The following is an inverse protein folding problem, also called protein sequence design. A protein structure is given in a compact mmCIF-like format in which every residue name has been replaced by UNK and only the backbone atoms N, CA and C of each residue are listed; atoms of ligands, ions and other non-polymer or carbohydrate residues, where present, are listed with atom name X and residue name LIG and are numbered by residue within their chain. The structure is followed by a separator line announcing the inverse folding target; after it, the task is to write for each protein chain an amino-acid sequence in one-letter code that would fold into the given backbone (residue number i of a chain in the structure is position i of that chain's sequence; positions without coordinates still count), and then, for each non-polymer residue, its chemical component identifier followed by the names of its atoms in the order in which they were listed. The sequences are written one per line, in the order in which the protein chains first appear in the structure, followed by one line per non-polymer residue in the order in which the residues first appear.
data_IF_398602404788
#
_entry.id   IF_398602404788
#
_cell.length_a   1.000
_cell.length_b   1.000
_cell.length_c   1.000
_cell.angle_alpha   90.00
_cell.angle_beta   90.00
_cell.angle_gamma   90.00
#
_symmetry.space_group_name_H-M   'P 1'
#
loop_
_entity.id
_entity.type
_entity.pdbx_description
1 polymer ?
#
# COMPACT_ATOMS: atom_id res chain seq x y z
N UNK A 1 -15.89 14.24 0.98
CA UNK A 1 -16.27 12.94 0.65
C UNK A 1 -14.64 12.41 0.30
N UNK A 2 -14.55 11.02 0.84
CA UNK A 2 -13.11 10.05 0.06
C UNK A 2 -13.84 10.20 -1.17
N UNK A 3 -12.41 9.86 -1.92
CA UNK A 3 -12.45 9.65 -3.42
C UNK A 3 -12.90 8.29 -3.53
N UNK A 4 -13.56 7.51 -4.47
CA UNK A 4 -14.12 6.26 -4.75
C UNK A 4 -12.35 5.74 -4.65
N UNK A 5 -12.34 4.50 -4.12
CA UNK A 5 -11.13 3.28 -4.65
C UNK A 5 -11.81 2.26 -4.93
N UNK A 6 -11.27 1.45 -6.19
CA UNK A 6 -12.24 0.72 -6.89
C UNK A 6 -11.73 -0.92 -5.62
N UNK A 7 -13.02 -1.82 -5.66
CA UNK A 7 -13.55 -2.64 -5.03
C UNK A 7 -12.09 -3.45 -4.74
N UNK A 8 -11.46 -4.13 -3.61
CA UNK A 8 -10.76 -4.89 -3.52
C UNK A 8 -11.01 -6.32 -3.68
N UNK A 9 -10.38 -6.70 -4.59
CA UNK A 9 -10.82 -8.06 -5.17
C UNK A 9 -10.29 -8.99 -4.22
N UNK A 10 -10.90 -9.96 -3.71
CA UNK A 10 -10.87 -11.70 -2.50
C UNK A 10 -9.56 -12.00 -2.74
N UNK A 11 -9.50 -11.81 -4.05
CA UNK A 11 -7.94 -13.07 -4.42
C UNK A 11 -6.31 -12.36 -4.41
N UNK A 12 -6.61 -10.55 -4.55
CA UNK A 12 -5.25 -10.11 -3.95
C UNK A 12 -5.06 -10.23 -2.78
N UNK A 13 -6.03 -10.21 -1.63
CA UNK A 13 -6.08 -9.93 -0.41
C UNK A 13 -5.55 -11.88 0.04
N UNK A 14 -6.11 -12.55 -0.20
CA UNK A 14 -5.40 -14.17 -0.34
C UNK A 14 -4.34 -14.24 -0.85
N UNK A 15 -3.95 -13.30 -2.04
CA UNK A 15 -2.25 -13.53 -2.07
C UNK A 15 -1.48 -12.97 -1.29
N UNK A 16 -1.77 -11.77 -0.87
CA UNK A 16 -1.02 -11.40 0.69
C UNK A 16 -0.51 -11.90 1.87
N UNK A 17 -2.22 -12.82 2.06
CA UNK A 17 -2.43 -13.10 3.88
C UNK A 17 -2.94 -14.91 3.28
N UNK A 18 -1.38 -15.32 2.71
CA UNK A 18 -1.85 -17.33 2.28
C UNK A 18 -1.25 -17.62 3.62
N UNK A 19 -1.75 -18.88 3.65
CA UNK A 19 -1.82 -19.73 4.68
C UNK A 19 0.03 -19.78 5.14
N UNK A 20 0.86 -20.19 4.08
CA UNK A 20 2.62 -19.76 4.31
C UNK A 20 2.48 -18.47 5.25
N UNK A 21 2.19 -17.30 5.09
CA UNK A 21 2.14 -16.05 5.57
C UNK A 21 1.70 -16.04 7.15
N UNK A 22 0.52 -17.30 7.16
CA UNK A 22 -0.14 -17.41 8.75
C UNK A 22 1.00 -17.63 9.26
N UNK A 23 0.66 -19.00 8.98
CA UNK A 23 1.91 -19.85 9.38
C UNK A 23 3.50 -19.30 10.11
N UNK A 24 4.19 -18.62 8.88
CA UNK A 24 4.83 -18.01 9.29
C UNK A 24 4.90 -16.91 10.46
N UNK A 25 3.92 -15.56 10.11
CA UNK A 25 3.24 -15.18 11.45
C UNK A 25 3.32 -15.72 13.05
N UNK A 26 2.41 -16.99 12.86
CA UNK A 26 1.61 -17.77 13.79
C UNK A 26 3.65 -18.27 14.49
N UNK A 27 4.55 -18.75 13.99
CA UNK A 27 5.56 -19.43 14.40
C UNK A 27 5.90 -17.91 14.98
N UNK A 28 6.76 -16.98 14.30
CA UNK A 28 7.26 -15.67 14.74
C UNK A 28 6.42 -14.98 16.08
N UNK A 29 5.39 -15.32 16.49
CA UNK A 29 4.56 -15.16 17.92
C UNK A 29 5.14 -15.65 18.99
N UNK A 30 5.05 -16.97 18.83
CA UNK A 30 5.85 -18.04 19.61
C UNK A 30 7.18 -18.17 19.82
N UNK A 31 8.11 -17.01 18.99
CA UNK A 31 9.80 -17.18 19.03
C UNK A 31 9.49 -15.60 19.74
N UNK A 32 8.54 -15.49 19.86
CA UNK A 32 8.62 -13.92 20.63
C UNK A 32 9.11 -12.84 19.45
N UNK A 33 8.95 -12.94 18.48
CA UNK A 33 9.55 -11.55 17.66
C UNK A 33 8.81 -10.15 17.61
N UNK A 34 8.96 -9.73 17.42
CA UNK A 34 8.58 -8.51 17.76
C UNK A 34 7.30 -7.81 17.06
N UNK A 35 5.98 -7.62 17.18
CA UNK A 35 4.93 -7.43 16.33
C UNK A 35 4.89 -6.33 15.10
N UNK A 36 5.57 -5.38 15.71
CA UNK A 36 5.78 -4.03 14.73
C UNK A 36 7.21 -3.94 14.80
N UNK A 37 7.83 -2.72 14.14
CA UNK A 37 9.36 -1.98 13.87
C UNK A 37 9.77 -2.85 12.89
N UNK A 38 11.45 -2.38 12.49
CA UNK A 38 11.91 -3.14 11.69
C UNK A 38 12.14 -4.71 12.04
N UNK A 39 11.85 -5.54 11.20
CA UNK A 39 11.84 -6.97 11.02
C UNK A 39 10.18 -7.37 11.66
N UNK A 40 9.53 -6.49 12.34
CA UNK A 40 8.12 -6.89 12.87
C UNK A 40 7.37 -8.09 11.93
N UNK A 41 6.77 -8.88 12.69
CA UNK A 41 5.86 -9.83 12.08
C UNK A 41 4.58 -9.30 11.19
N UNK A 42 4.40 -7.91 11.75
CA UNK A 42 2.96 -7.57 10.52
C UNK A 42 3.20 -6.43 10.16
N UNK A 43 5.26 -5.91 10.31
CA UNK A 43 5.61 -4.72 9.28
C UNK A 43 5.27 -4.72 7.83
N UNK A 44 5.91 -6.30 7.66
CA UNK A 44 5.07 -7.05 6.26
C UNK A 44 3.93 -6.40 5.49
N UNK A 45 3.30 -6.98 6.78
CA UNK A 45 1.34 -7.43 5.94
C UNK A 45 1.00 -5.76 5.68
N UNK A 46 1.55 -5.00 6.68
CA UNK A 46 0.83 -3.91 6.62
C UNK A 46 1.47 -2.96 5.18
N UNK A 47 2.93 -2.86 4.85
CA UNK A 47 3.01 -2.95 4.11
C UNK A 47 2.61 -3.08 2.49
N UNK A 48 2.17 -4.60 2.58
CA UNK A 48 1.51 -4.86 1.44
C UNK A 48 0.33 -4.51 1.35
N UNK A 49 -0.42 -4.36 2.35
CA UNK A 49 -2.08 -3.66 2.09
C UNK A 49 -2.11 -2.17 1.97
N UNK A 50 -0.81 -1.62 2.46
CA UNK A 50 -0.64 -0.30 2.14
C UNK A 50 -0.53 -0.33 0.66
N UNK A 51 0.28 -1.02 -0.31
CA UNK A 51 0.58 -0.81 -1.20
C UNK A 51 -0.27 -1.19 -1.59
N UNK A 52 -1.58 -2.11 -1.57
CA UNK A 52 -2.85 -2.69 -2.53
C UNK A 52 -3.83 -1.52 -2.60
N UNK A 53 -3.42 -0.96 -1.21
CA UNK A 53 -4.92 0.31 -1.35
C UNK A 53 -4.10 1.14 -2.35
N UNK A 54 -3.15 1.65 -2.11
CA UNK A 54 -2.63 2.50 -3.39
C UNK A 54 -2.87 2.49 -4.71
N UNK A 55 -2.34 1.45 -4.89
CA UNK A 55 -2.63 0.75 -6.80
C UNK A 55 -3.90 0.97 -6.82
N UNK A 56 -4.87 0.30 -5.80
CA UNK A 56 -6.42 0.41 -6.42
C UNK A 56 -7.15 2.02 -5.82
N UNK A 57 -6.82 2.94 -5.31
CA UNK A 57 -6.39 4.40 -5.77
C UNK A 57 -5.89 5.05 -7.13
N UNK A 58 -5.08 4.45 -7.31
CA UNK A 58 -4.34 4.91 -8.46
C UNK A 58 -4.91 4.15 -9.93
N UNK A 59 -5.46 3.24 -10.30
CA UNK A 59 -6.46 2.44 -11.00
C UNK A 59 -7.67 2.79 -11.11
N UNK A 60 -8.26 3.38 -10.02
CA UNK A 60 -9.61 4.45 -9.92
C UNK A 60 -9.23 5.85 -10.67
N UNK A 61 -8.36 6.22 -10.48
CA UNK A 61 -7.73 7.64 -10.80
C UNK A 61 -7.59 7.56 -12.51
N UNK A 62 -6.46 6.76 -13.08
CA UNK A 62 -6.68 6.38 -13.94
C UNK A 62 -8.01 6.15 -14.82
N UNK A 63 -8.98 5.32 -14.54
CA UNK A 63 -10.16 5.35 -14.94
C UNK A 63 -11.02 6.35 -15.15
N UNK A 64 -10.93 7.48 -14.04
CA UNK A 64 -11.60 8.45 -14.52
C UNK A 64 -10.99 9.61 -15.50
N UNK A 65 -8.97 9.44 -15.31
CA UNK A 65 -8.68 10.67 -15.98
C UNK A 65 -8.79 9.75 -17.88
N UNK A 66 -9.43 8.44 -18.06
CA UNK A 66 -9.65 8.48 -19.25
C UNK A 66 -10.94 8.54 -20.14
N UNK A 67 -12.11 8.81 -18.75
CA UNK A 67 -13.28 9.36 -19.16
C UNK A 67 -13.13 10.52 -19.82
N UNK A 68 -12.32 11.26 -19.29
CA UNK A 68 -11.80 12.93 -18.70
C UNK A 68 -11.99 13.64 -20.31
N UNK A 69 -9.97 12.91 -20.29
CA UNK A 69 -9.49 13.96 -20.73
C UNK A 69 -7.64 13.04 -21.37
N UNK A 70 -8.27 11.70 -21.54
CA UNK A 70 -7.35 11.01 -22.36
C UNK A 70 -6.24 11.02 -22.74
N UNK A 71 -5.28 10.90 -21.70
CA UNK A 71 -3.81 10.34 -22.10
C UNK A 71 -3.08 10.20 -20.48
N UNK A 72 -3.88 10.06 -19.46
CA UNK A 72 -2.99 10.12 -18.48
C UNK A 72 -3.05 7.93 -18.26
N UNK A 73 -1.58 8.15 -17.68
CA UNK A 73 -1.30 6.45 -17.78
C UNK A 73 -0.04 6.62 -16.47
N UNK A 74 -0.06 5.37 -15.92
CA UNK A 74 1.17 4.66 -15.03
C UNK A 74 2.18 5.36 -15.12
N UNK A 75 3.36 5.76 -14.41
CA UNK A 75 4.33 6.28 -14.75
C UNK A 75 5.82 5.62 -13.75
N UNK A 76 5.25 4.52 -13.38
CA UNK A 76 6.52 3.02 -12.53
C UNK A 76 5.13 3.63 -11.11
N UNK A 77 6.81 2.99 -10.31
CA UNK A 77 6.63 2.99 -8.35
C UNK A 77 7.29 4.37 -7.84
N UNK A 78 7.43 4.44 -6.96
CA UNK A 78 8.20 5.43 -6.28
C UNK A 78 8.59 4.77 -4.68
N UNK A 79 9.79 4.99 -4.61
CA UNK A 79 9.95 4.41 -3.30
C UNK A 79 10.23 5.53 -2.02
N UNK A 80 9.10 5.28 -0.79
CA UNK A 80 9.05 6.01 0.29
C UNK A 80 9.33 5.75 1.28
N UNK A 81 10.44 6.16 2.28
CA UNK A 81 10.38 5.79 3.62
C UNK A 81 9.39 5.98 4.61
N UNK A 82 8.32 5.28 5.36
CA UNK A 82 7.34 5.02 5.94
C UNK A 82 7.77 5.05 7.49
N UNK A 83 7.76 6.15 8.46
CA UNK A 83 8.03 5.72 9.99
C UNK A 83 6.52 5.89 10.98
N UNK A 84 6.50 4.84 11.56
CA UNK A 84 5.17 4.57 12.93
C UNK A 84 6.30 4.41 14.01
N UNK A 85 5.49 4.59 15.25
CA UNK A 85 5.88 4.49 16.54
C UNK A 85 6.51 3.62 16.81
N UNK A 86 6.55 2.28 15.80
CA UNK A 86 7.77 1.54 16.47
C UNK A 86 8.22 0.99 15.58
N UNK A 87 9.28 1.87 14.39
CA UNK A 87 10.19 1.65 13.53
C UNK A 87 9.64 2.55 12.53
N UNK A 88 10.26 1.84 11.23
CA UNK A 88 10.07 2.45 9.90
C UNK A 88 10.16 1.42 8.83
N UNK A 89 9.37 1.70 7.68
CA UNK A 89 9.46 0.30 6.96
C UNK A 89 9.15 1.28 5.57
N UNK A 90 10.42 0.61 4.65
CA UNK A 90 9.86 1.24 2.81
C UNK A 90 8.92 0.99 1.91
N UNK A 91 8.31 1.66 1.95
CA UNK A 91 6.57 1.46 0.72
C UNK A 91 6.89 2.11 -0.61
N UNK A 92 6.03 1.43 -2.07
CA UNK A 92 6.32 1.33 -3.45
C UNK A 92 4.94 2.36 -3.14
N UNK A 93 5.10 3.71 -3.86
CA UNK A 93 3.79 4.27 -4.24
C UNK A 93 3.82 4.39 -5.92
N UNK A 94 2.57 4.54 -6.39
CA UNK A 94 2.33 4.33 -7.88
C UNK A 94 2.29 5.94 -8.31
N UNK A 95 2.45 6.52 -9.22
CA UNK A 95 2.58 7.09 -9.87
C UNK A 95 2.02 7.61 -11.43
N UNK A 96 1.51 8.62 -11.83
CA UNK A 96 0.74 9.12 -12.90
C UNK A 96 1.62 9.85 -13.95
N UNK A 97 1.26 9.65 -15.23
CA UNK A 97 2.17 10.67 -16.16
C UNK A 97 1.69 12.01 -15.84
N UNK A 98 0.97 12.55 -15.56
CA UNK A 98 0.60 13.98 -15.62
C UNK A 98 1.04 14.21 -14.13
N UNK A 99 1.43 13.54 -13.44
CA UNK A 99 1.18 14.17 -11.73
C UNK A 99 0.09 14.37 -10.94
N UNK A 100 -1.24 14.38 -11.47
CA UNK A 100 -2.11 14.73 -11.23
C UNK A 100 -2.92 13.44 -10.29
N UNK A 101 -2.29 12.25 -9.90
CA UNK A 101 -2.93 11.81 -8.89
C UNK A 101 -2.48 12.10 -7.11
N UNK A 102 -3.77 12.18 -6.69
CA UNK A 102 -3.42 12.73 -4.98
C UNK A 102 -4.29 11.61 -4.42
N UNK A 103 -3.08 10.72 -3.94
CA UNK A 103 -3.43 9.83 -2.93
C UNK A 103 -4.14 10.19 -1.61
N UNK A 104 -4.69 9.20 -1.34
CA UNK A 104 -5.92 9.65 0.29
C UNK A 104 -6.08 8.78 1.45
N UNK A 105 -5.02 7.75 1.05
CA UNK A 105 -4.42 6.91 2.20
C UNK A 105 -3.05 7.59 3.14
N UNK A 106 -2.29 7.76 1.55
CA UNK A 106 -0.61 8.50 2.26
C UNK A 106 -0.77 9.85 1.36
N UNK A 107 -0.66 11.09 2.16
CA UNK A 107 -0.67 12.40 1.39
C UNK A 107 0.66 12.30 0.69
N UNK A 108 0.81 13.20 -0.45
CA UNK A 108 1.93 13.24 -0.67
C UNK A 108 3.04 14.21 0.16
N UNK A 109 4.32 13.39 0.32
CA UNK A 109 5.39 14.38 0.57
C UNK A 109 5.30 13.86 2.29
N UNK A 110 4.28 13.31 2.72
CA UNK A 110 4.22 12.86 4.02
C UNK A 110 5.40 11.14 4.78
N UNK A 111 6.10 11.30 5.18
CA UNK A 111 6.54 10.22 6.15
C UNK A 111 6.15 9.34 7.24
N UNK A 112 4.88 9.69 7.85
CA UNK A 112 4.41 9.21 8.83
C UNK A 112 2.55 8.89 8.71
N UNK A 113 2.43 7.09 9.52
CA UNK A 113 1.12 6.54 9.43
C UNK A 113 0.25 7.20 10.32
N UNK A 114 -0.83 8.07 10.30
CA UNK A 114 -1.43 8.61 11.16
C UNK A 114 -2.14 7.15 11.98
#
# INVERSE_FOLDING_TARGET
MSKPMKPIQLDQVSQILNQDKCIEIIQGLYQGKPLLGAGGLLTSLVKDFTQLALESEMDCHLLENSLEQGNNRRNGLTTKTMKTASGSFELETPRDRNGTFEPQLIKKKTDYFK
#
